data_IF_218434255382
#
_entry.id   IF_218434255382
#
_cell.length_a   1.000
_cell.length_b   1.000
_cell.length_c   1.000
_cell.angle_alpha   90.00
_cell.angle_beta   90.00
_cell.angle_gamma   90.00
#
_symmetry.space_group_name_H-M   'P 1'
#
loop_
_entity.id
_entity.type
_entity.pdbx_description
1 polymer ?
#
# COMPACT_ATOMS: atom_id res chain seq x y z
N UNK A 1 23.09 7.11 40.92
CA UNK A 1 23.34 8.06 39.58
C UNK A 1 22.69 9.19 40.52
N UNK A 2 23.60 10.29 40.52
CA UNK A 2 22.82 11.63 41.37
C UNK A 2 21.51 12.28 40.72
N UNK A 3 21.25 12.92 41.18
CA UNK A 3 19.76 13.83 40.14
C UNK A 3 20.88 14.91 38.79
N UNK A 4 21.74 15.35 39.21
CA UNK A 4 22.84 16.45 38.72
C UNK A 4 23.33 15.28 37.01
N UNK A 5 23.49 13.85 37.34
CA UNK A 5 23.83 13.31 36.67
C UNK A 5 23.05 13.01 35.33
N UNK A 6 22.00 13.03 35.96
CA UNK A 6 20.72 12.68 34.94
C UNK A 6 20.10 14.24 34.50
N UNK A 7 20.40 15.16 34.43
CA UNK A 7 19.70 16.55 34.34
C UNK A 7 20.82 16.81 32.94
N UNK A 8 22.48 16.43 33.08
CA UNK A 8 23.07 17.04 32.67
C UNK A 8 23.26 15.81 30.76
N UNK A 9 22.94 14.61 31.40
CA UNK A 9 22.54 13.35 30.45
C UNK A 9 21.40 14.18 29.17
N UNK A 10 20.30 14.06 29.92
CA UNK A 10 19.11 14.88 29.41
C UNK A 10 19.25 16.03 28.31
N UNK A 11 20.03 17.05 28.99
CA UNK A 11 20.28 18.23 28.60
C UNK A 11 21.45 17.85 27.36
N UNK A 12 22.09 17.22 27.49
CA UNK A 12 23.24 17.25 26.36
C UNK A 12 22.10 16.53 25.12
N UNK A 13 21.73 15.04 25.68
CA UNK A 13 20.78 14.30 24.35
C UNK A 13 19.78 15.26 23.56
N UNK A 14 18.94 16.40 24.84
CA UNK A 14 18.33 17.75 23.69
C UNK A 14 19.22 18.54 22.96
N UNK A 15 20.24 19.01 23.20
CA UNK A 15 21.30 19.52 22.55
C UNK A 15 22.16 18.94 21.07
N UNK A 16 22.13 17.55 21.42
CA UNK A 16 22.74 16.54 20.10
C UNK A 16 20.94 16.73 18.93
N UNK A 17 19.72 16.54 19.82
CA UNK A 17 18.49 15.88 19.07
C UNK A 17 18.37 17.16 18.28
N UNK A 18 18.40 18.94 18.87
CA UNK A 18 18.39 19.89 18.52
C UNK A 18 19.42 20.25 17.18
N UNK A 19 20.87 19.89 17.47
CA UNK A 19 21.63 20.03 15.95
C UNK A 19 21.66 19.26 15.26
N UNK A 20 21.14 18.15 15.36
CA UNK A 20 20.96 17.13 14.26
C UNK A 20 19.98 17.39 13.80
N UNK A 21 18.44 17.72 14.18
CA UNK A 21 17.11 18.53 13.33
C UNK A 21 17.78 19.62 12.70
N UNK A 22 18.62 20.73 13.24
CA UNK A 22 18.90 21.93 12.56
C UNK A 22 19.91 21.60 11.32
N UNK A 23 20.56 21.10 11.63
CA UNK A 23 21.61 20.19 10.42
C UNK A 23 20.60 19.68 9.28
N UNK A 24 20.06 19.03 9.80
CA UNK A 24 19.01 17.91 8.96
C UNK A 24 18.23 18.87 7.96
N UNK A 25 17.55 19.97 8.81
CA UNK A 25 16.46 21.00 8.44
C UNK A 25 17.56 21.61 7.42
N UNK A 26 18.48 22.29 7.56
CA UNK A 26 19.76 23.01 6.94
C UNK A 26 20.43 22.49 5.75
N UNK A 27 20.59 21.24 5.65
CA UNK A 27 21.09 19.84 4.50
C UNK A 27 19.72 20.43 3.34
N UNK A 28 18.61 19.68 4.19
CA UNK A 28 16.79 19.88 3.58
C UNK A 28 16.80 21.07 2.51
N UNK A 29 16.62 22.25 3.02
CA UNK A 29 16.94 23.68 2.68
C UNK A 29 17.78 24.21 1.46
N UNK A 30 19.21 23.26 1.44
CA UNK A 30 20.11 23.82 0.57
C UNK A 30 20.13 23.08 -0.22
N UNK A 31 19.58 21.46 -0.32
CA UNK A 31 19.62 20.37 -1.42
C UNK A 31 17.78 21.21 -2.38
N UNK A 32 16.92 21.78 -1.42
CA UNK A 32 16.12 22.26 -2.25
C UNK A 32 16.33 23.71 -2.39
N UNK A 33 17.29 23.98 -2.51
CA UNK A 33 17.77 25.57 -3.21
C UNK A 33 18.59 25.40 -4.47
N UNK A 34 19.69 23.76 -4.42
CA UNK A 34 20.00 23.17 -5.50
C UNK A 34 19.19 22.59 -6.58
N UNK A 35 18.13 22.14 -6.20
CA UNK A 35 16.99 20.89 -6.97
C UNK A 35 16.15 22.08 -8.22
N UNK A 36 16.71 21.87 -9.21
CA UNK A 36 15.33 22.31 -10.03
C UNK A 36 14.14 22.55 -9.36
N UNK A 37 13.65 23.47 -9.39
CA UNK A 37 12.23 23.15 -9.04
C UNK A 37 11.61 21.84 -9.46
N UNK A 38 10.54 21.10 -8.64
CA UNK A 38 9.86 19.93 -9.83
C UNK A 38 9.35 20.40 -10.40
N UNK A 39 9.02 20.33 -11.78
CA UNK A 39 7.93 21.11 -12.27
C UNK A 39 6.46 21.29 -12.02
N UNK A 40 5.90 22.48 -11.76
CA UNK A 40 4.88 22.25 -10.90
C UNK A 40 4.24 21.18 -10.75
N UNK A 41 3.65 20.49 -9.92
CA UNK A 41 2.48 19.43 -9.67
C UNK A 41 1.77 20.18 -10.30
N UNK A 42 1.02 20.06 -11.68
CA UNK A 42 -0.13 20.66 -12.46
C UNK A 42 -1.31 20.39 -11.30
N UNK A 43 -1.76 21.00 -10.72
CA UNK A 43 -2.78 20.69 -9.52
C UNK A 43 -4.22 19.79 -10.46
N UNK A 44 -4.38 18.76 -9.62
CA UNK A 44 -5.04 17.86 -9.80
C UNK A 44 -6.29 18.59 -11.09
N UNK A 45 -6.84 18.49 -12.02
CA UNK A 45 -7.57 19.70 -12.93
C UNK A 45 -8.88 19.38 -12.06
N UNK A 46 -9.20 20.64 -11.68
CA UNK A 46 -10.30 21.21 -11.20
C UNK A 46 -11.66 20.81 -12.21
N UNK A 47 -12.24 19.79 -12.00
CA UNK A 47 -13.22 19.13 -12.48
C UNK A 47 -13.40 17.82 -12.07
N UNK A 48 -14.86 17.57 -12.44
CA UNK A 48 -15.34 16.04 -12.49
C UNK A 48 -14.94 15.66 -13.84
N UNK A 49 -14.28 14.03 -13.90
CA UNK A 49 -14.31 13.87 -15.50
C UNK A 49 -15.61 13.73 -16.38
N UNK A 50 -15.71 14.19 -17.30
CA UNK A 50 -16.99 14.97 -17.29
C UNK A 50 -18.19 13.69 -17.93
N UNK A 51 -18.80 13.22 -17.33
CA UNK A 51 -20.16 12.29 -17.51
C UNK A 51 -20.23 12.28 -18.75
N UNK A 52 -19.78 11.25 -19.03
CA UNK A 52 -19.71 10.66 -20.69
C UNK A 52 -21.23 11.52 -20.75
N UNK A 53 -21.53 11.93 -21.82
CA UNK A 53 -22.23 12.64 -22.38
C UNK A 53 -23.85 11.70 -22.91
N UNK A 54 -23.81 11.26 -23.04
CA UNK A 54 -24.45 9.34 -23.69
C UNK A 54 -24.73 8.77 -22.29
N UNK A 55 -24.32 8.69 -21.26
CA UNK A 55 -24.89 8.38 -19.68
C UNK A 55 -26.39 8.42 -19.94
N UNK A 56 -27.43 7.06 -20.01
CA UNK A 56 -28.57 6.68 -19.82
C UNK A 56 -29.46 7.16 -18.48
N UNK A 57 -30.23 8.38 -18.91
CA UNK A 57 -31.07 9.22 -17.86
C UNK A 57 -31.34 7.82 -16.65
N UNK A 58 -30.88 8.20 -15.55
CA UNK A 58 -31.23 7.38 -14.05
C UNK A 58 -32.44 6.79 -14.04
N UNK A 59 -32.68 5.99 -14.07
CA UNK A 59 -34.25 5.34 -13.12
C UNK A 59 -34.77 6.19 -12.56
N UNK A 60 -36.07 6.66 -12.06
CA UNK A 60 -36.66 7.01 -10.97
C UNK A 60 -36.52 6.69 -9.66
N UNK A 61 -36.26 7.37 -8.84
CA UNK A 61 -36.16 7.26 -7.54
C UNK A 61 -36.88 6.27 -7.06
N UNK A 62 -36.54 5.73 -5.84
CA UNK A 62 -38.09 4.61 -4.89
C UNK A 62 -37.53 4.86 -4.04
N UNK A 63 -38.66 4.74 -2.95
CA UNK A 63 -38.38 4.38 -1.34
C UNK A 63 -37.31 3.42 -0.88
N UNK A 64 -36.87 2.63 -2.17
CA UNK A 64 -35.92 1.56 -1.25
C UNK A 64 -34.70 2.58 -1.76
N UNK A 65 -34.01 3.18 -2.62
CA UNK A 65 -33.35 3.92 -2.66
C UNK A 65 -33.10 5.41 -1.82
N UNK A 66 -33.79 5.48 -1.30
CA UNK A 66 -33.92 6.67 -0.42
C UNK A 66 -33.55 6.33 0.67
N UNK A 67 -34.14 5.17 1.02
CA UNK A 67 -33.47 4.58 2.19
C UNK A 67 -32.15 3.53 2.07
N UNK A 68 -31.68 3.42 1.32
CA UNK A 68 -30.56 3.10 0.86
C UNK A 68 -29.22 4.12 1.33
N UNK A 69 -29.57 5.12 0.69
CA UNK A 69 -28.93 6.30 0.95
C UNK A 69 -28.91 7.13 2.42
N UNK A 70 -29.70 6.63 3.16
CA UNK A 70 -29.85 7.09 4.56
C UNK A 70 -29.21 5.69 5.05
N UNK A 71 -29.35 4.84 4.51
CA UNK A 71 -28.42 3.47 5.60
C UNK A 71 -26.92 3.91 5.39
N UNK A 72 -26.50 3.99 4.27
CA UNK A 72 -25.01 4.19 3.96
C UNK A 72 -24.62 5.38 5.27
N UNK A 73 -25.00 6.07 5.43
CA UNK A 73 -24.13 7.61 6.35
C UNK A 73 -24.33 6.46 7.50
N UNK A 74 -25.02 5.26 8.20
CA UNK A 74 -25.02 5.15 9.23
C UNK A 74 -24.10 3.49 9.06
N UNK A 75 -23.64 3.11 8.56
CA UNK A 75 -22.82 1.85 8.06
C UNK A 75 -21.69 1.64 7.48
N UNK A 76 -20.52 0.89 7.87
CA UNK A 76 -19.84 0.54 6.43
C UNK A 76 -19.55 -1.13 6.31
N UNK A 77 -19.11 -1.30 5.05
CA UNK A 77 -18.71 -2.77 5.05
C UNK A 77 -17.29 -1.91 4.50
N UNK A 78 -16.31 -2.71 5.97
CA UNK A 78 -15.09 -2.56 5.81
C UNK A 78 -14.57 -4.04 5.17
N UNK A 79 -13.33 -3.57 4.55
CA UNK A 79 -12.33 -4.67 3.63
C UNK A 79 -11.26 -5.13 4.53
N UNK A 80 -11.74 -5.85 5.61
CA UNK A 80 -10.66 -6.78 6.48
C UNK A 80 -9.57 -6.83 5.60
N UNK A 81 -8.45 -6.97 5.79
CA UNK A 81 -7.46 -7.85 5.56
C UNK A 81 -7.27 -8.94 6.05
N UNK A 82 -6.99 -10.52 5.17
CA UNK A 82 -6.95 -11.48 6.10
C UNK A 82 -4.99 -11.35 6.15
N UNK A 83 -4.83 -11.67 7.86
CA UNK A 83 -3.02 -11.97 8.18
C UNK A 83 -3.03 -13.41 8.72
N UNK A 84 -2.08 -13.69 8.01
CA UNK A 84 -1.57 -13.49 6.76
C UNK A 84 -2.76 -14.21 5.78
N UNK A 85 -2.32 -13.36 4.34
CA UNK A 85 -3.10 -13.85 3.30
C UNK A 85 -4.02 -15.60 3.15
N UNK A 86 -4.84 -15.48 2.62
CA UNK A 86 -5.62 -16.54 2.26
C UNK A 86 -4.82 -17.23 0.90
N UNK A 87 -4.26 -18.12 0.70
CA UNK A 87 -4.29 -18.40 -0.58
C UNK A 87 -5.82 -18.52 -1.48
N UNK A 88 -5.88 -18.52 -2.17
CA UNK A 88 -6.66 -18.98 -3.34
C UNK A 88 -8.77 -18.19 -2.56
N UNK A 89 -8.65 -17.08 -1.74
CA UNK A 89 -9.50 -15.98 -1.48
C UNK A 89 -10.45 -15.45 -2.72
N UNK A 90 -11.44 -15.38 -2.72
CA UNK A 90 -11.78 -14.69 -4.32
C UNK A 90 -12.33 -12.98 -3.82
N UNK A 91 -11.84 -12.73 -2.70
CA UNK A 91 -12.43 -11.22 -2.40
C UNK A 91 -10.62 -10.91 -2.27
N UNK A 92 -10.41 -9.77 -2.92
CA UNK A 92 -8.66 -10.02 -2.69
C UNK A 92 -8.47 -8.15 -3.21
N UNK A 93 -7.22 -7.75 -2.36
CA UNK A 93 -6.49 -6.91 -3.62
C UNK A 93 -5.83 -7.42 -4.65
N UNK A 94 -5.16 -6.51 -5.76
CA UNK A 94 -3.99 -6.68 -6.35
C UNK A 94 -3.86 -8.18 -7.23
N UNK A 95 -2.92 -8.82 -7.49
CA UNK A 95 -2.80 -9.59 -8.41
C UNK A 95 -3.18 -10.22 -9.64
N UNK A 96 -3.77 -11.20 -10.21
CA UNK A 96 -3.90 -11.74 -11.12
C UNK A 96 -5.24 -12.23 -10.90
N UNK A 97 -6.62 -11.34 -11.35
CA UNK A 97 -8.05 -11.64 -10.83
C UNK A 97 -8.19 -13.45 -11.25
N UNK A 98 -9.43 -13.68 -11.17
CA UNK A 98 -10.35 -15.21 -11.23
C UNK A 98 -11.54 -14.46 -12.19
N UNK A 99 -11.36 -14.93 -13.58
CA UNK A 99 -12.14 -14.41 -14.43
C UNK A 99 -12.84 -15.38 -14.84
N UNK A 100 -14.37 -15.00 -15.87
CA UNK A 100 -14.83 -16.06 -17.00
C UNK A 100 -14.07 -16.06 -17.75
N UNK A 101 -14.40 -17.53 -18.89
CA UNK A 101 -12.70 -17.22 -19.74
C UNK A 101 -13.16 -16.57 -20.83
N UNK A 102 -14.42 -15.77 -21.23
CA UNK A 102 -14.87 -14.62 -21.76
C UNK A 102 -14.13 -13.46 -21.95
N UNK A 103 -13.81 -13.08 -20.36
CA UNK A 103 -13.41 -11.87 -20.05
C UNK A 103 -12.25 -11.41 -20.61
N UNK A 104 -12.47 -10.05 -21.10
CA UNK A 104 -12.07 -8.97 -21.65
C UNK A 104 -11.58 -8.25 -21.11
N UNK A 105 -10.00 -8.52 -21.00
CA UNK A 105 -9.15 -7.31 -20.14
C UNK A 105 -9.50 -5.64 -20.28
N UNK A 106 -9.63 -5.13 -19.48
CA UNK A 106 -10.10 -3.68 -19.75
C UNK A 106 -8.88 -2.49 -20.22
N UNK A 107 -8.67 -2.57 -21.46
CA UNK A 107 -7.95 -1.05 -21.90
C UNK A 107 -8.78 0.17 -22.00
N UNK A 108 -7.85 1.65 -22.76
CA UNK A 108 -8.56 2.18 -22.91
C UNK A 108 -7.48 3.25 -24.30
N UNK A 109 -7.78 4.09 -24.57
CA UNK A 109 -6.72 4.74 -25.60
C UNK A 109 -6.49 6.20 -25.09
N UNK A 110 -4.93 6.32 -25.18
CA UNK A 110 -4.45 7.70 -24.56
C UNK A 110 -4.83 8.92 -25.80
N UNK A 111 -4.52 10.20 -25.62
CA UNK A 111 -4.31 11.12 -25.96
C UNK A 111 -3.71 10.81 -26.92
N UNK A 112 -2.38 10.24 -27.11
CA UNK A 112 -1.52 9.83 -28.72
C UNK A 112 -2.09 9.05 -29.18
N UNK A 113 -3.58 8.04 -29.32
CA UNK A 113 -3.87 6.71 -30.06
C UNK A 113 -3.41 5.51 -29.54
N UNK A 114 -2.42 5.60 -28.26
CA UNK A 114 -1.61 4.35 -27.95
C UNK A 114 -3.18 3.46 -26.53
N UNK A 115 -3.34 2.11 -27.60
CA UNK A 115 -4.20 1.55 -26.57
C UNK A 115 -3.30 0.83 -24.97
N UNK A 116 -3.50 1.18 -23.83
CA UNK A 116 -3.31 1.12 -22.66
C UNK A 116 -4.15 0.31 -21.73
N UNK A 117 -3.68 -0.82 -21.10
CA UNK A 117 -4.34 -1.61 -20.71
C UNK A 117 -4.22 -1.18 -19.15
N UNK A 118 -5.75 -1.21 -18.21
CA UNK A 118 -5.83 -1.19 -16.82
C UNK A 118 -5.13 -2.07 -15.83
N UNK A 119 -4.21 -1.11 -14.69
CA UNK A 119 -4.16 -2.22 -13.69
C UNK A 119 -5.23 -2.60 -12.87
N UNK A 120 -5.28 -4.27 -12.59
CA UNK A 120 -6.04 -5.01 -11.37
C UNK A 120 -6.04 -4.66 -9.97
N UNK A 121 -6.58 -3.94 -9.44
CA UNK A 121 -6.59 -3.52 -8.28
C UNK A 121 -7.92 -4.19 -7.24
N UNK A 122 -9.04 -4.37 -7.35
CA UNK A 122 -9.55 -4.94 -6.20
C UNK A 122 -10.60 -6.38 -7.43
N UNK A 123 -10.48 -7.84 -6.91
CA UNK A 123 -11.72 -8.25 -6.67
C UNK A 123 -12.69 -8.48 -5.55
N UNK A 124 -13.78 -8.65 -5.29
CA UNK A 124 -14.77 -8.77 -4.44
C UNK A 124 -15.95 -10.10 -4.99
N UNK A 125 -16.09 -10.94 -3.93
CA UNK A 125 -17.03 -12.07 -4.26
C UNK A 125 -18.40 -11.57 -3.58
N UNK A 126 -19.16 -10.87 -3.68
CA UNK A 126 -20.65 -10.02 -3.69
C UNK A 126 -21.41 -11.05 -2.58
N UNK A 127 -20.98 -12.20 -2.39
CA UNK A 127 -21.39 -13.67 -1.70
C UNK A 127 -20.67 -13.35 -0.21
N UNK A 128 -19.70 -12.51 -0.02
CA UNK A 128 -18.52 -12.67 1.55
C UNK A 128 -19.42 -11.19 1.52
N UNK A 129 -20.06 -10.43 1.18
CA UNK A 129 -20.68 -9.00 1.93
C UNK A 129 -21.62 -9.59 2.95
N UNK A 130 -21.51 -9.51 4.60
CA UNK A 130 -23.11 -9.30 4.69
C UNK A 130 -24.16 -8.92 4.55
N UNK A 131 -25.45 -9.94 4.44
CA UNK A 131 -26.64 -9.35 4.01
C UNK A 131 -26.98 -7.96 4.91
N UNK A 132 -26.55 -7.63 6.12
CA UNK A 132 -27.06 -6.24 6.50
C UNK A 132 -26.44 -5.20 5.97
N UNK A 133 -24.84 -5.70 5.59
CA UNK A 133 -24.53 -4.49 4.87
C UNK A 133 -24.35 -4.11 3.41
N UNK A 134 -25.06 -4.52 3.20
CA UNK A 134 -25.61 -4.77 1.44
C UNK A 134 -26.86 -3.33 0.81
N UNK A 135 -27.33 -2.83 1.72
CA UNK A 135 -28.08 -1.80 1.81
C UNK A 135 -29.55 -2.45 0.90
N UNK A 136 -29.87 -3.55 0.86
CA UNK A 136 -30.77 -3.99 0.21
C UNK A 136 -30.18 -4.00 -1.56
N UNK A 137 -29.45 -3.38 -2.15
CA UNK A 137 -29.17 -3.20 -3.19
C UNK A 137 -28.05 -3.68 -3.76
N UNK A 138 -27.01 -4.10 -3.04
CA UNK A 138 -25.80 -4.89 -3.63
C UNK A 138 -26.55 -6.19 -4.11
N UNK A 139 -25.36 -7.37 -5.14
CA UNK A 139 -25.87 -8.26 -5.55
C UNK A 139 -25.56 -9.42 -4.31
N UNK A 140 -26.34 -10.07 -4.13
CA UNK A 140 -25.86 -11.10 -3.60
C UNK A 140 -25.26 -12.53 -3.68
N UNK A 141 -25.01 -12.57 -4.73
CA UNK A 141 -23.56 -13.56 -5.66
C UNK A 141 -22.63 -12.53 -6.76
N UNK A 142 -22.05 -13.22 -7.38
CA UNK A 142 -21.05 -12.84 -8.59
C UNK A 142 -19.71 -11.64 -8.26
N UNK A 143 -19.52 -11.52 -9.00
CA UNK A 143 -17.63 -10.55 -8.64
C UNK A 143 -18.43 -9.07 -9.26
N UNK A 144 -17.36 -8.20 -7.99
CA UNK A 144 -16.94 -6.85 -9.09
C UNK A 144 -15.42 -6.75 -9.10
N UNK A 145 -14.87 -6.36 -10.13
CA UNK A 145 -13.80 -5.80 -10.36
C UNK A 145 -13.54 -4.05 -10.36
N UNK A 146 -12.30 -4.33 -9.96
CA UNK A 146 -11.75 -2.45 -10.12
C UNK A 146 -10.63 -2.89 -11.12
N UNK A 147 -10.48 -1.75 -11.62
CA UNK A 147 -9.54 -1.78 -13.02
C UNK A 147 -9.36 0.00 -12.60
N UNK A 148 -7.31 0.41 -12.90
CA UNK A 148 -7.28 1.76 -12.98
C UNK A 148 -6.38 1.68 -13.76
N UNK A 149 -5.83 2.59 -14.26
CA UNK A 149 -4.66 3.17 -14.79
C UNK A 149 -3.78 3.94 -13.68
N UNK A 150 -2.83 3.16 -13.39
CA UNK A 150 -1.82 3.51 -12.10
C UNK A 150 -0.55 4.32 -12.58
N UNK A 151 -0.55 4.92 -14.51
CA UNK A 151 0.41 5.78 -14.27
C UNK A 151 0.32 7.35 -14.32
N UNK A 152 1.16 7.73 -13.27
CA UNK A 152 1.18 9.15 -13.22
C UNK A 152 1.13 10.17 -13.73
N UNK A 153 0.32 11.37 -13.67
CA UNK A 153 0.37 12.53 -14.53
C UNK A 153 -0.41 12.53 -15.61
N UNK A 154 -1.60 11.62 -15.55
CA UNK A 154 -2.30 11.37 -16.81
C UNK A 154 -3.49 11.32 -16.37
N UNK A 155 -4.84 11.40 -17.23
CA UNK A 155 -6.40 11.51 -16.78
C UNK A 155 -6.63 10.47 -15.87
N UNK A 156 -6.76 10.02 -14.99
CA UNK A 156 -7.05 9.00 -14.28
C UNK A 156 -8.48 8.14 -15.46
N UNK A 157 -7.93 6.88 -15.33
CA UNK A 157 -8.69 6.20 -16.01
C UNK A 157 -9.49 5.00 -15.63
N UNK A 158 -10.93 4.31 -15.78
CA UNK A 158 -10.64 2.81 -14.58
C UNK A 158 -12.00 2.88 -15.45
N UNK A 159 -12.24 1.08 -15.08
CA UNK A 159 -13.56 0.68 -15.27
C UNK A 159 -13.79 -0.22 -13.61
N UNK A 160 -14.70 -0.07 -13.55
CA UNK A 160 -15.54 -0.88 -12.39
C UNK A 160 -16.95 -2.19 -13.35
N UNK A 161 -16.27 -3.30 -12.75
CA UNK A 161 -17.42 -4.14 -13.79
C UNK A 161 -18.25 -5.48 -12.68
N UNK A 162 -19.34 -5.90 -13.20
CA UNK A 162 -19.94 -6.91 -12.38
C UNK A 162 -20.14 -8.16 -13.24
N UNK A 163 -19.93 -9.19 -12.87
CA UNK A 163 -20.01 -10.40 -13.35
C UNK A 163 -21.20 -11.42 -12.71
N UNK A 164 -22.06 -11.86 -12.90
CA UNK A 164 -22.67 -12.92 -12.61
C UNK A 164 -22.25 -14.25 -13.11
N UNK A 165 -20.96 -14.73 -12.26
CA UNK A 165 -20.54 -16.14 -12.48
C UNK A 165 -19.83 -16.77 -11.04
N UNK A 166 -19.77 -18.10 -11.15
CA UNK A 166 -19.79 -18.81 -9.84
C UNK A 166 -17.93 -19.27 -10.22
N UNK A 167 -17.86 -19.93 -9.02
CA UNK A 167 -16.40 -20.02 -8.74
C UNK A 167 -15.67 -20.85 -9.59
N UNK A 168 -16.51 -22.47 -10.02
CA UNK A 168 -16.40 -22.83 -11.23
C UNK A 168 -16.07 -22.63 -12.22
N UNK A 169 -16.80 -21.58 -12.56
CA UNK A 169 -16.40 -20.99 -13.65
C UNK A 169 -15.32 -19.90 -14.01
N UNK A 170 -14.49 -19.18 -13.23
CA UNK A 170 -13.13 -18.42 -12.94
C UNK A 170 -12.03 -19.57 -13.34
N UNK A 171 -11.14 -18.42 -14.28
CA UNK A 171 -10.32 -19.16 -14.53
C UNK A 171 -9.16 -17.83 -14.23
N UNK A 172 -7.49 -18.04 -14.05
CA UNK A 172 -6.94 -17.05 -13.60
C UNK A 172 -6.87 -16.48 -15.55
N UNK A 173 -6.75 -14.99 -15.09
CA UNK A 173 -7.45 -14.14 -16.22
C UNK A 173 -5.93 -13.88 -16.85
N UNK A 174 -5.78 -13.76 -18.26
CA UNK A 174 -4.76 -13.50 -19.29
C UNK A 174 -4.31 -12.12 -18.60
N UNK A 175 -3.20 -11.85 -18.09
CA UNK A 175 -2.44 -10.55 -18.16
C UNK A 175 -1.97 -10.40 -19.58
N UNK A 176 -2.16 -8.98 -19.53
CA UNK A 176 -1.30 -8.45 -21.14
C UNK A 176 -0.05 -8.26 -21.18
N UNK A 177 0.51 -8.82 -21.75
CA UNK A 177 1.77 -8.08 -22.09
C UNK A 177 2.20 -6.76 -22.14
N UNK A 178 1.24 -6.00 -22.84
CA UNK A 178 1.32 -4.69 -22.46
C UNK A 178 1.06 -4.24 -21.34
N UNK A 179 0.60 -4.73 -20.04
CA UNK A 179 0.23 -3.75 -18.83
C UNK A 179 1.82 -2.86 -18.45
N UNK A 180 1.40 -2.13 -18.34
CA UNK A 180 2.64 -1.03 -17.85
C UNK A 180 3.53 -1.46 -16.57
N UNK A 181 4.47 -0.79 -16.06
CA UNK A 181 4.47 -0.66 -14.82
C UNK A 181 3.55 0.08 -13.92
N UNK A 182 3.41 -0.73 -12.75
CA UNK A 182 2.54 0.30 -11.81
C UNK A 182 3.29 1.48 -11.29
N UNK A 183 2.23 2.58 -11.34
CA UNK A 183 2.92 3.82 -10.89
C UNK A 183 3.64 4.21 -11.58
N UNK A 184 5.07 3.67 -13.14
CA UNK A 184 5.62 3.96 -13.49
C UNK A 184 6.51 4.37 -13.00
N UNK A 185 7.62 5.79 -13.60
CA UNK A 185 8.80 6.34 -12.74
C UNK A 185 8.30 6.65 -11.06
N UNK A 186 7.27 7.11 -10.80
CA UNK A 186 7.00 7.43 -9.66
C UNK A 186 6.22 6.09 -8.78
N UNK A 187 6.79 5.03 -8.74
CA UNK A 187 6.43 4.39 -7.93
C UNK A 187 7.13 4.27 -6.53
N UNK A 188 6.37 3.87 -5.17
CA UNK A 188 7.12 4.11 -4.13
C UNK A 188 8.34 2.82 -4.42
N UNK A 189 8.85 1.75 -4.81
CA UNK A 189 9.43 0.94 -5.01
C UNK A 189 10.75 1.16 -5.21
N UNK A 190 11.35 1.46 -4.33
CA UNK A 190 12.94 1.67 -4.57
C UNK A 190 14.06 0.56 -4.57
N UNK A 191 13.63 -0.64 -4.95
CA UNK A 191 14.73 -1.66 -4.89
C UNK A 191 14.33 -2.26 -6.45
N UNK A 192 12.99 -1.91 -7.44
CA UNK A 192 13.84 -2.79 -8.37
C UNK A 192 14.50 -1.85 -9.39
N UNK A 193 15.64 -2.66 -10.26
CA UNK A 193 16.78 -2.37 -10.89
C UNK A 193 16.66 -2.93 -12.12
N UNK A 194 16.11 -4.09 -12.77
CA UNK A 194 15.97 -3.91 -13.63
C UNK A 194 14.46 -3.96 -14.35
N UNK A 195 14.04 -3.85 -15.78
CA UNK A 195 12.69 -3.70 -16.12
C UNK A 195 11.51 -4.74 -15.78
N UNK A 196 12.40 -5.81 -16.05
CA UNK A 196 11.61 -7.16 -15.23
C UNK A 196 11.40 -7.68 -13.52
N UNK A 197 11.95 -6.36 -13.01
CA UNK A 197 11.56 -6.51 -11.61
C UNK A 197 10.08 -5.49 -11.10
N UNK A 198 9.90 -4.43 -11.73
CA UNK A 198 8.84 -3.50 -11.89
C UNK A 198 7.82 -4.72 -11.78
N UNK A 199 6.88 -4.03 -10.60
CA UNK A 199 5.59 -4.59 -10.55
C UNK A 199 4.69 -3.73 -11.51
N UNK A 200 4.12 -5.19 -12.39
CA UNK A 200 3.30 -4.52 -13.54
C UNK A 200 1.72 -5.10 -12.43
N UNK A 201 1.60 -5.75 -11.65
CA UNK A 201 0.51 -6.23 -10.96
C UNK A 201 0.89 -5.79 -9.38
N UNK A 202 -0.55 -5.27 -8.56
CA UNK A 202 0.02 -5.00 -7.47
C UNK A 202 0.17 -6.33 -6.33
N UNK A 203 0.17 -6.47 -5.06
CA UNK A 203 0.92 -7.27 -4.42
C UNK A 203 -0.89 -7.93 -4.13
N UNK A 204 -0.64 -9.22 -4.30
CA UNK A 204 -2.32 -10.00 -3.76
C UNK A 204 -2.74 -10.10 -2.05
N UNK A 205 -3.52 -9.78 -2.41
CA UNK A 205 -4.17 -9.35 -0.64
C UNK A 205 -5.49 -9.82 -0.47
N UNK A 206 -5.74 -11.14 0.58
CA UNK A 206 -6.99 -11.42 0.40
C UNK A 206 -7.79 -10.29 1.94
N UNK A 207 -8.89 -10.12 1.04
CA UNK A 207 -10.06 -9.41 2.13
C UNK A 207 -11.58 -10.30 2.33
N UNK A 208 -11.98 -9.97 3.84
CA UNK A 208 -13.02 -10.14 4.28
C UNK A 208 -14.32 -8.86 4.90
N UNK A 209 -14.64 -8.86 3.97
CA UNK A 209 -16.18 -7.82 4.64
C UNK A 209 -16.64 -7.92 5.48
N UNK A 210 -16.44 -7.11 6.21
CA UNK A 210 -17.41 -6.72 7.77
C UNK A 210 -18.37 -5.75 7.90
N UNK A 211 -19.39 -5.66 8.28
CA UNK A 211 -20.08 -4.53 8.53
C UNK A 211 -20.17 -4.39 9.88
N UNK A 212 -19.87 -2.71 9.93
CA UNK A 212 -19.94 -1.79 10.96
C UNK A 212 -21.27 -1.07 11.02
N UNK A 213 -21.97 -0.94 11.84
CA UNK A 213 -22.91 0.01 12.15
C UNK A 213 -22.81 1.02 12.96
N UNK A 214 -23.10 2.70 12.84
CA UNK A 214 -22.82 3.69 13.97
C UNK A 214 -24.48 3.73 14.72
N UNK A 215 -23.90 4.48 15.35
CA UNK A 215 -25.30 5.07 16.27
C UNK A 215 -25.88 6.21 15.73
N UNK A 216 -27.26 6.02 15.29
CA UNK A 216 -27.94 7.99 14.68
C UNK A 216 -27.82 8.44 15.58
N UNK A 217 -28.34 8.22 16.71
CA UNK A 217 -28.57 9.15 17.72
C UNK A 217 -27.15 9.70 18.63
N UNK A 218 -25.53 9.65 18.43
CA UNK A 218 -24.95 10.08 18.55
C UNK A 218 -24.20 11.22 17.78
N UNK A 219 -23.90 12.53 19.34
CA UNK A 219 -23.42 13.17 18.29
C UNK A 219 -22.30 12.93 17.36
N UNK A 220 -22.11 13.31 16.89
CA UNK A 220 -20.89 13.50 15.44
C UNK A 220 -20.28 14.65 15.53
N UNK A 221 -18.85 14.35 16.76
CA UNK A 221 -17.56 15.41 17.04
C UNK A 221 -16.76 15.14 16.04
N UNK A 222 -16.41 16.60 15.29
CA UNK A 222 -16.07 16.46 13.83
C UNK A 222 -14.76 15.80 14.06
N UNK A 223 -15.10 14.78 12.73
CA UNK A 223 -14.23 13.67 12.44
C UNK A 223 -12.83 13.57 11.98
N UNK A 224 -12.20 13.16 12.88
CA UNK A 224 -10.81 12.71 12.08
C UNK A 224 -10.96 12.05 11.34
N UNK A 225 -10.64 12.11 9.89
CA UNK A 225 -10.95 11.18 9.21
C UNK A 225 -11.96 10.29 8.58
N UNK A 226 -12.89 10.08 9.47
CA UNK A 226 -13.64 8.99 9.26
C UNK A 226 -15.28 9.69 9.56
N UNK A 227 -16.01 9.40 8.91
CA UNK A 227 -16.99 9.98 8.19
C UNK A 227 -18.33 9.81 9.14
N UNK A 228 -19.42 9.81 9.53
CA UNK A 228 -20.66 9.46 10.02
C UNK A 228 -20.88 8.63 11.68
N UNK A 229 -21.42 8.15 11.71
CA UNK A 229 -21.70 7.80 13.24
C UNK A 229 -21.03 6.13 13.54
N UNK A 230 -20.73 5.54 12.61
CA UNK A 230 -19.24 4.65 13.81
C UNK A 230 -18.08 4.88 14.30
N UNK A 231 -18.23 4.41 15.32
CA UNK A 231 -16.97 4.24 16.58
C UNK A 231 -16.03 2.98 16.07
N UNK A 232 -15.32 3.33 15.43
CA UNK A 232 -14.54 2.04 14.49
C UNK A 232 -13.56 1.97 15.65
N UNK A 233 -12.98 2.80 16.60
CA UNK A 233 -12.08 2.98 17.65
C UNK A 233 -12.28 1.23 18.40
N UNK A 234 -13.71 1.77 19.38
CA UNK A 234 -14.49 1.18 20.25
C UNK A 234 -14.94 -0.60 19.76
N UNK A 235 -14.35 -0.66 18.27
CA UNK A 235 -15.29 -2.01 17.52
C UNK A 235 -13.69 -2.66 17.10
N UNK A 236 -13.03 -2.29 16.62
CA UNK A 236 -11.76 -2.47 16.23
C UNK A 236 -10.84 -3.92 16.71
N UNK A 237 -10.97 -3.92 18.06
CA UNK A 237 -10.50 -5.54 18.42
C UNK A 237 -11.76 -6.53 18.86
N UNK A 238 -12.55 -6.39 18.85
CA UNK A 238 -13.80 -7.20 18.14
C UNK A 238 -13.57 -7.83 17.04
N UNK A 239 -13.41 -6.80 15.83
CA UNK A 239 -13.04 -7.37 14.48
C UNK A 239 -12.23 -7.82 13.78
N UNK A 240 -10.95 -7.33 14.57
CA UNK A 240 -9.26 -7.91 14.17
C UNK A 240 -8.97 -8.73 15.13
N UNK A 241 -9.91 -9.30 16.19
CA UNK A 241 -9.33 -10.38 17.55
C UNK A 241 -8.54 -9.58 18.10
N UNK A 242 -7.70 -9.16 17.86
CA UNK A 242 -6.86 -7.75 19.09
C UNK A 242 -6.36 -6.47 18.39
N UNK A 243 -6.03 -5.72 19.33
CA UNK A 243 -5.18 -4.18 18.89
C UNK A 243 -3.95 -5.21 18.69
N UNK A 244 -3.14 -4.64 17.75
CA UNK A 244 -1.67 -4.79 18.21
C UNK A 244 -0.77 -3.81 18.08
N UNK A 245 0.50 -4.05 18.76
CA UNK A 245 1.67 -2.97 18.98
C UNK A 245 1.76 -2.60 17.60
N UNK A 246 2.38 -0.80 17.72
CA UNK A 246 2.64 -0.94 16.23
C UNK A 246 4.09 -1.48 16.57
N UNK A 247 4.82 -2.10 15.44
CA UNK A 247 5.85 -2.65 15.05
C UNK A 247 6.61 -1.94 14.04
N UNK A 248 7.77 -1.95 13.88
CA UNK A 248 8.51 -1.82 12.74
C UNK A 248 10.22 -2.23 12.67
N UNK A 249 10.49 -2.87 11.61
CA UNK A 249 11.93 -3.23 11.53
C UNK A 249 12.87 -2.14 12.08
N UNK A 250 13.66 -1.96 12.96
CA UNK A 250 14.60 -0.93 13.31
C UNK A 250 16.10 -1.37 13.20
N UNK A 251 16.64 -0.78 12.76
CA UNK A 251 18.33 -1.36 12.38
C UNK A 251 18.80 -1.78 13.72
N UNK A 252 19.61 -2.30 14.40
CA UNK A 252 20.14 -2.51 15.73
C UNK A 252 21.25 -2.82 15.41
N UNK A 253 22.34 -2.84 16.45
CA UNK A 253 23.89 -2.84 16.55
C UNK A 253 23.90 -4.10 17.88
N UNK A 254 25.09 -5.32 18.16
CA UNK A 254 25.59 -5.53 18.85
C UNK A 254 26.77 -5.56 18.80
N UNK A 255 27.56 -4.98 19.61
CA UNK A 255 28.87 -4.78 20.14
C UNK A 255 29.68 -3.82 18.28
N UNK A 256 29.20 -2.82 17.84
CA UNK A 256 29.31 -2.29 16.52
C UNK A 256 28.89 -2.90 15.47
N UNK A 257 28.46 -4.52 15.49
CA UNK A 257 28.10 -5.11 14.13
C UNK A 257 26.55 -4.92 14.04
N UNK A 258 25.84 -5.17 13.06
CA UNK A 258 24.47 -5.24 12.11
C UNK A 258 24.12 -6.39 12.48
N UNK A 259 22.92 -6.12 13.74
CA UNK A 259 22.36 -7.76 14.00
C UNK A 259 21.42 -7.98 12.70
N UNK A 260 21.65 -9.09 12.23
CA UNK A 260 20.74 -9.67 11.62
C UNK A 260 19.02 -9.83 12.23
N UNK A 261 17.91 -9.42 11.24
CA UNK A 261 16.79 -9.45 11.62
C UNK A 261 16.60 -11.05 12.38
N UNK A 262 16.43 -11.85 11.68
CA UNK A 262 16.92 -13.41 12.01
C UNK A 262 18.08 -14.13 11.12
N UNK A 263 18.31 -15.47 12.10
CA UNK A 263 19.37 -16.03 11.73
C UNK A 263 19.25 -16.70 9.80
N UNK A 264 17.67 -16.51 9.17
CA UNK A 264 17.56 -16.88 8.04
C UNK A 264 17.13 -15.73 6.95
N UNK A 265 17.43 -14.23 7.60
CA UNK A 265 17.41 -13.61 6.52
C UNK A 265 18.43 -13.06 5.58
N UNK A 266 18.53 -13.17 4.51
CA UNK A 266 17.28 -13.28 3.34
C UNK A 266 16.83 -14.77 3.00
N UNK A 267 15.50 -14.53 3.42
CA UNK A 267 14.60 -15.97 3.45
C UNK A 267 14.40 -16.56 2.20
N UNK A 268 14.13 -15.66 1.19
CA UNK A 268 13.84 -16.24 -0.19
C UNK A 268 14.92 -15.16 -0.98
N UNK A 269 14.64 -15.77 -2.39
CA UNK A 269 15.21 -14.76 -3.40
C UNK A 269 15.08 -13.57 -3.88
N UNK A 270 13.68 -13.27 -3.26
CA UNK A 270 12.98 -12.10 -3.11
C UNK A 270 13.57 -11.03 -3.14
N UNK A 271 13.85 -11.72 -1.20
CA UNK A 271 14.07 -10.79 -0.16
C UNK A 271 15.56 -10.54 -1.00
N UNK A 272 16.34 -11.17 -1.53
CA UNK A 272 17.53 -10.60 -2.16
C UNK A 272 17.85 -10.00 -3.02
N UNK A 273 16.63 -9.98 -4.11
CA UNK A 273 16.26 -8.90 -5.57
C UNK A 273 16.64 -7.47 -4.25
N UNK A 274 15.89 -7.43 -3.62
CA UNK A 274 14.83 -6.30 -2.66
C UNK A 274 16.52 -5.82 -1.70
N UNK A 275 16.61 -6.49 -0.77
CA UNK A 275 17.72 -5.95 -0.35
C UNK A 275 19.25 -5.55 -0.95
N UNK A 276 19.69 -6.43 -2.18
CA UNK A 276 20.83 -5.62 -3.53
C UNK A 276 19.89 -4.37 -3.96
N UNK A 277 19.01 -4.54 -4.96
CA UNK A 277 18.28 -3.03 -5.12
C UNK A 277 18.11 -1.89 -3.79
N UNK A 278 18.19 -2.28 -2.64
CA UNK A 278 18.04 -0.90 -1.63
C UNK A 278 19.34 -0.72 -1.41
N UNK A 279 20.66 -1.80 -1.54
CA UNK A 279 21.91 -1.35 -1.12
C UNK A 279 22.16 -0.68 -2.29
N UNK A 280 22.14 -0.86 -3.73
CA UNK A 280 22.22 -0.44 -4.71
C UNK A 280 22.16 0.77 -4.64
N UNK A 281 20.91 1.36 -4.38
CA UNK A 281 20.29 2.29 -4.36
C UNK A 281 20.92 3.49 -3.17
N UNK A 282 21.14 3.06 -1.98
CA UNK A 282 21.88 3.84 -1.06
C UNK A 282 23.40 3.98 -1.32
N UNK A 283 24.03 2.66 -2.30
CA UNK A 283 25.55 3.33 -2.29
C UNK A 283 25.60 4.54 -3.76
N UNK A 284 24.91 4.90 -4.28
CA UNK A 284 24.34 6.08 -5.01
C UNK A 284 24.27 7.54 -4.35
N UNK A 285 24.16 7.12 -2.96
CA UNK A 285 24.07 8.08 -1.77
C UNK A 285 25.18 8.72 -1.15
N UNK A 286 25.60 10.15 -0.83
CA UNK A 286 26.81 10.14 -0.05
C UNK A 286 26.84 9.59 1.45
N UNK A 287 26.43 8.46 1.95
CA UNK A 287 26.36 8.21 3.19
C UNK A 287 27.64 7.87 3.52
N UNK A 288 28.68 7.79 2.82
CA UNK A 288 30.13 7.98 3.22
C UNK A 288 30.70 8.85 3.63
N UNK A 289 30.61 10.03 3.05
CA UNK A 289 31.10 11.37 3.45
C UNK A 289 31.19 12.01 4.99
N UNK A 290 30.26 11.27 5.67
CA UNK A 290 30.38 11.91 6.84
C UNK A 290 31.69 11.01 7.56
N UNK A 291 31.69 9.66 7.23
CA UNK A 291 32.89 9.22 7.87
C UNK A 291 34.20 9.77 7.30
N UNK A 292 34.43 10.04 6.06
CA UNK A 292 35.49 10.45 5.52
C UNK A 292 36.02 11.43 6.51
N UNK A 293 34.93 12.71 6.63
CA UNK A 293 34.80 13.96 7.21
C UNK A 293 35.70 13.80 8.62
N UNK A 294 34.77 12.53 9.32
CA UNK A 294 35.07 11.98 10.90
C UNK A 294 36.79 11.71 10.93
N UNK A 295 37.43 11.11 9.75
CA UNK A 295 38.50 10.79 9.77
C UNK A 295 38.56 9.08 9.84
N UNK A 296 37.29 8.61 9.63
CA UNK A 296 37.21 6.84 9.99
C UNK A 296 37.64 6.14 8.80
N UNK A 297 37.79 7.00 7.63
CA UNK A 297 38.65 6.29 6.53
C UNK A 297 38.83 7.47 5.82
N UNK A 298 39.81 7.14 4.55
CA UNK A 298 39.99 8.14 3.48
C UNK A 298 38.92 7.98 2.45
N UNK A 299 39.10 9.26 1.26
CA UNK A 299 38.39 8.78 0.54
C UNK A 299 38.12 7.54 -0.58
N UNK A 300 39.66 7.58 -0.62
CA UNK A 300 40.07 6.36 -1.65
C UNK A 300 39.29 4.89 -0.91
N UNK A 301 39.35 4.69 0.49
CA UNK A 301 38.87 3.74 0.74
C UNK A 301 37.25 3.76 0.80
N UNK A 302 36.62 4.75 0.42
CA UNK A 302 35.25 5.23 0.91
C UNK A 302 34.79 4.78 -0.73
N UNK A 303 35.64 5.64 -1.96
CA UNK A 303 35.20 4.67 -3.26
C UNK A 303 35.12 3.43 -3.40
N UNK A 304 36.28 2.71 -3.40
CA UNK A 304 36.56 1.17 -3.06
C UNK A 304 35.85 0.81 -2.86
N UNK A 305 34.91 0.90 -1.01
CA UNK A 305 34.29 -0.10 -0.87
C UNK A 305 32.33 0.16 -1.48
N UNK A 306 32.54 1.22 -1.96
CA UNK A 306 31.08 1.79 -2.76
C UNK A 306 31.21 0.84 -4.26
N UNK A 307 32.35 0.76 -4.90
CA UNK A 307 32.47 0.12 -5.74
C UNK A 307 32.24 -1.28 -6.03
N UNK A 308 33.20 -2.38 -4.62
CA UNK A 308 32.78 -3.39 -4.15
C UNK A 308 31.50 -3.83 -3.99
N UNK A 309 30.67 -2.44 -3.31
CA UNK A 309 29.42 -2.93 -3.11
C UNK A 309 28.20 -2.87 -3.95
N UNK A 310 28.56 -2.56 -5.07
CA UNK A 310 27.86 -2.01 -6.04
C UNK A 310 28.21 -3.55 -6.93
N UNK A 311 29.40 -3.94 -7.39
CA UNK A 311 29.72 -5.10 -7.62
C UNK A 311 29.43 -6.74 -6.81
N UNK A 312 29.15 -6.84 -5.74
CA UNK A 312 28.69 -7.67 -4.92
C UNK A 312 26.91 -7.29 -4.99
N UNK A 313 26.74 -6.64 -4.82
CA UNK A 313 25.08 -6.05 -5.28
C UNK A 313 24.51 -6.81 -6.21
N UNK A 314 25.26 -6.81 -7.72
CA UNK A 314 24.80 -7.07 -9.53
C UNK A 314 25.24 -8.28 -8.89
N UNK A 315 26.41 -8.36 -8.51
CA UNK A 315 26.51 -10.38 -8.89
C UNK A 315 25.05 -10.95 -8.11
N UNK A 316 24.77 -10.76 -6.75
CA UNK A 316 23.74 -10.74 -6.26
C UNK A 316 22.60 -10.95 -6.71
N UNK A 317 21.87 -9.78 -7.52
CA UNK A 317 21.25 -8.94 -8.24
C UNK A 317 21.05 -10.06 -9.24
N UNK A 318 21.99 -10.44 -10.31
CA UNK A 318 21.65 -11.45 -11.21
C UNK A 318 21.71 -13.06 -10.89
N UNK A 319 22.25 -13.56 -9.58
CA UNK A 319 21.51 -14.88 -8.88
C UNK A 319 20.44 -14.88 -8.15
N UNK A 320 19.96 -13.82 -7.91
CA UNK A 320 18.19 -13.90 -7.52
C UNK A 320 17.30 -14.08 -8.85
N UNK A 321 17.81 -13.30 -9.77
CA UNK A 321 17.13 -13.04 -11.09
C UNK A 321 16.93 -14.60 -11.91
N UNK A 322 17.94 -15.00 -11.66
CA UNK A 322 18.02 -16.44 -12.23
C UNK A 322 17.58 -17.69 -11.12
N UNK A 323 16.89 -17.61 -10.24
CA UNK A 323 16.26 -18.31 -9.54
C UNK A 323 14.72 -18.09 -9.39
N UNK A 324 14.34 -18.96 -8.41
CA UNK A 324 12.68 -18.89 -8.40
C UNK A 324 12.46 -17.83 -7.25
N UNK A 325 11.81 -17.33 -7.41
CA UNK A 325 11.82 -15.67 -6.72
C UNK A 325 11.52 -16.33 -5.25
N UNK A 326 10.49 -17.17 -4.61
CA UNK A 326 10.22 -17.75 -3.94
C UNK A 326 10.81 -19.12 -3.24
N UNK A 327 11.57 -19.18 -3.69
CA UNK A 327 12.51 -20.76 -2.85
C UNK A 327 13.15 -20.40 -2.41
N UNK A 328 13.40 -21.10 -0.74
CA UNK A 328 13.81 -20.70 -0.06
C UNK A 328 15.45 -20.88 0.13
N UNK A 329 16.68 -19.26 0.72
CA UNK A 329 17.87 -19.99 0.56
C UNK A 329 18.47 -21.40 1.06
N UNK A 330 19.58 -21.30 0.77
CA UNK A 330 20.33 -22.11 2.18
C UNK A 330 21.05 -21.24 3.50
N UNK A 331 20.83 -22.14 4.07
CA UNK A 331 21.73 -21.66 5.20
C UNK A 331 23.25 -20.46 4.61
N UNK A 332 23.92 -21.49 4.13
CA UNK A 332 25.32 -20.86 3.18
C UNK A 332 25.00 -19.75 2.76
N UNK A 333 24.10 -20.00 1.56
CA UNK A 333 23.66 -18.33 0.70
C UNK A 333 22.99 -17.30 1.50
N UNK A 334 22.48 -17.61 2.66
CA UNK A 334 22.00 -16.52 3.63
C UNK A 334 22.56 -16.20 4.18
N UNK A 335 24.07 -16.99 4.83
CA UNK A 335 24.99 -16.64 5.16
C UNK A 335 25.70 -15.21 4.47
N UNK A 336 26.24 -16.10 3.12
CA UNK A 336 27.03 -15.24 2.31
C UNK A 336 26.78 -13.78 1.68
N UNK A 337 25.08 -13.59 1.82
CA UNK A 337 24.30 -12.45 1.33
C UNK A 337 24.58 -11.85 2.55
N UNK A 338 24.62 -12.16 3.80
CA UNK A 338 24.56 -11.74 4.96
C UNK A 338 26.28 -11.09 5.00
N UNK A 339 27.14 -11.56 4.75
CA UNK A 339 28.63 -11.15 4.92
C UNK A 339 28.62 -10.01 3.39
N UNK A 340 27.95 -9.44 2.75
CA UNK A 340 27.69 -8.98 2.15
C UNK A 340 27.51 -7.32 2.86
N UNK A 341 26.07 -7.18 3.46
CA UNK A 341 25.71 -6.75 4.69
C UNK A 341 26.69 -6.20 5.52
N UNK A 342 27.44 -6.82 6.08
CA UNK A 342 28.38 -6.55 7.06
C UNK A 342 29.86 -5.82 6.72
N UNK A 343 29.93 -6.19 5.50
CA UNK A 343 31.42 -5.61 4.79
C UNK A 343 31.05 -4.40 4.18
N UNK A 344 29.81 -3.88 4.34
CA UNK A 344 29.42 -2.57 4.20
C UNK A 344 28.33 -1.88 4.84
N UNK A 345 28.76 -2.02 6.16
CA UNK A 345 27.81 -1.45 7.59
C UNK A 345 27.28 0.05 7.26
N UNK A 346 28.07 1.19 6.79
CA UNK A 346 27.24 2.11 6.98
C UNK A 346 26.68 2.50 5.53
N UNK A 347 26.43 2.03 4.51
CA UNK A 347 25.44 1.29 3.78
C UNK A 347 24.46 0.90 4.28
N UNK A 348 24.66 -0.04 4.25
CA UNK A 348 23.93 -1.44 4.65
C UNK A 348 22.50 -0.91 5.77
N UNK A 349 23.44 -0.20 6.95
CA UNK A 349 22.55 0.67 8.03
C UNK A 349 21.12 1.24 7.23
N UNK A 350 21.17 2.00 6.60
CA UNK A 350 20.49 2.86 5.79
C UNK A 350 19.48 2.18 4.65
N UNK A 351 20.15 1.25 4.50
CA UNK A 351 19.13 0.17 3.81
C UNK A 351 17.90 -1.08 4.14
N UNK A 352 18.85 -1.42 5.72
CA UNK A 352 18.12 -2.83 6.15
C UNK A 352 16.61 -2.48 6.12
N UNK A 353 16.06 -1.28 6.96
CA UNK A 353 15.06 -1.01 7.62
C UNK A 353 13.66 -1.78 6.39
N UNK A 354 13.71 -0.93 5.29
CA UNK A 354 13.11 -0.66 4.17
C UNK A 354 13.19 -1.97 3.48
N UNK A 355 14.34 -2.69 3.10
CA UNK A 355 14.86 -3.87 2.64
C UNK A 355 14.05 -5.02 3.35
N UNK A 356 14.09 -4.96 4.80
CA UNK A 356 13.18 -5.68 5.51
C UNK A 356 11.96 -5.73 5.70
N UNK A 357 11.42 -4.79 5.82
CA UNK A 357 9.80 -4.53 5.72
C UNK A 357 9.43 -4.98 4.16
N UNK A 358 9.77 -4.48 3.46
CA UNK A 358 9.58 -4.58 1.86
C UNK A 358 9.58 -6.66 1.02
N UNK A 359 10.80 -7.13 1.89
CA UNK A 359 10.97 -8.28 1.69
C UNK A 359 10.14 -9.09 2.22
N UNK A 360 8.84 -8.97 3.76
CA UNK A 360 8.34 -9.69 3.76
C UNK A 360 7.08 -9.37 3.45
N UNK A 361 6.55 -8.18 3.40
CA UNK A 361 5.42 -7.92 2.51
C UNK A 361 5.18 -8.45 0.61
N UNK A 362 6.36 -8.69 0.48
CA UNK A 362 6.70 -9.01 -0.68
C UNK A 362 6.58 -10.79 -0.42
N UNK A 363 6.85 -11.50 0.29
CA UNK A 363 6.86 -12.76 0.49
C UNK A 363 5.29 -12.80 0.98
N UNK A 364 4.96 -12.45 1.98
CA UNK A 364 3.46 -12.91 2.36
C UNK A 364 2.78 -12.75 1.48
N UNK A 365 2.48 -11.37 0.06
CA UNK A 365 1.23 -11.31 -0.87
C UNK A 365 2.30 -12.39 -1.91
N UNK A 366 3.54 -12.77 -2.36
CA UNK A 366 3.59 -13.28 -3.21
C UNK A 366 3.67 -14.99 -3.23
N UNK A 367 4.07 -15.43 -1.73
CA UNK A 367 4.18 -17.04 -1.48
C UNK A 367 2.95 -17.66 -1.17
N UNK A 368 2.59 -18.04 -1.31
CA UNK A 368 1.36 -19.04 -0.64
C UNK A 368 1.87 -19.98 -0.03
N UNK A 369 2.80 -20.28 0.91
CA UNK A 369 3.57 -20.94 1.62
C UNK A 369 4.68 -19.87 2.58
N UNK A 370 4.67 -18.86 2.38
CA UNK A 370 4.83 -17.37 3.09
C UNK A 370 5.81 -18.23 4.73
N UNK A 371 4.52 -18.36 5.60
CA UNK A 371 4.29 -18.92 6.92
C UNK A 371 5.29 -20.21 7.05
N UNK A 372 5.73 -20.91 6.09
CA UNK A 372 6.60 -21.98 6.42
C UNK A 372 7.76 -21.42 6.17
N UNK A 373 8.26 -20.33 5.63
CA UNK A 373 9.39 -19.51 5.20
C UNK A 373 10.14 -18.79 6.42
N UNK A 374 8.84 -18.16 6.65
CA UNK A 374 9.51 -16.71 7.41
C UNK A 374 8.91 -17.18 9.17
N UNK A 375 9.86 -17.17 10.06
CA UNK A 375 9.56 -17.10 11.65
C UNK A 375 8.52 -16.15 12.21
N UNK A 376 8.09 -16.88 13.24
CA UNK A 376 6.79 -15.82 13.81
C UNK A 376 7.11 -14.62 14.00
N UNK A 377 8.55 -14.40 14.34
CA UNK A 377 8.79 -13.20 14.83
C UNK A 377 8.79 -12.20 13.40
N UNK A 378 8.93 -12.62 12.54
CA UNK A 378 8.93 -11.61 11.12
C UNK A 378 7.64 -11.44 10.83
N UNK A 379 6.81 -12.72 11.12
CA UNK A 379 5.02 -12.30 11.24
C UNK A 379 4.75 -11.21 11.97
N UNK A 380 4.61 -10.95 13.26
CA UNK A 380 4.39 -10.07 14.12
C UNK A 380 5.04 -8.76 13.80
N UNK A 381 6.21 -9.08 13.41
CA UNK A 381 6.58 -7.78 13.21
C UNK A 381 6.03 -6.72 12.06
N UNK A 382 5.43 -7.56 10.69
CA UNK A 382 4.37 -6.85 10.05
C UNK A 382 3.21 -7.05 9.84
N UNK A 383 2.28 -7.63 11.02
CA UNK A 383 1.69 -7.28 11.66
C UNK A 383 0.50 -6.42 11.67
N UNK A 384 1.38 -5.32 12.31
CA UNK A 384 0.65 -3.93 12.67
C UNK A 384 0.93 -3.28 11.58
N UNK A 385 1.24 -3.57 10.09
CA UNK A 385 0.86 -2.96 8.56
C UNK A 385 -0.29 -3.00 8.28
N UNK A 386 -1.05 -4.72 8.49
CA UNK A 386 -1.65 -4.95 8.12
C UNK A 386 -3.32 -4.59 9.06
N UNK A 387 -3.02 -4.50 10.20
CA UNK A 387 -4.22 -4.27 11.09
C UNK A 387 -4.65 -3.12 11.03
N UNK A 388 -6.12 -3.61 11.61
CA UNK A 388 -7.08 -2.25 11.47
C UNK A 388 -7.03 -1.16 12.64
N UNK A 389 -6.15 -1.31 13.26
CA UNK A 389 -5.69 -0.14 14.59
C UNK A 389 -4.15 -1.17 15.57
N UNK A 390 -3.53 -0.07 15.23
CA UNK A 390 -2.63 -0.17 15.98
C UNK A 390 -2.02 0.47 17.81
N UNK A 391 -1.39 -0.01 19.00
CA UNK A 391 -1.00 0.95 19.80
C UNK A 391 0.27 1.34 19.96
N UNK A 392 0.53 2.65 19.38
CA UNK A 392 1.65 3.33 19.85
C UNK A 392 2.41 3.14 21.28
N UNK A 393 3.94 3.51 20.96
CA UNK A 393 4.82 3.26 22.40
C UNK A 393 4.50 4.17 23.37
N UNK A 394 3.19 5.07 23.22
CA UNK A 394 2.57 6.09 24.16
C UNK A 394 1.03 5.80 24.83
N UNK A 395 1.02 4.60 24.37
CA UNK A 395 -0.50 3.74 24.48
C UNK A 395 -1.41 4.59 23.89
N UNK A 396 -1.29 5.51 22.85
CA UNK A 396 -2.35 5.79 21.83
C UNK A 396 -2.98 4.73 21.41
N UNK A 397 -4.25 4.83 20.81
CA UNK A 397 -4.78 3.96 19.64
C UNK A 397 -4.83 4.70 18.26
N UNK A 398 -4.14 4.10 17.58
CA UNK A 398 -3.75 4.12 15.91
C UNK A 398 -5.42 3.92 14.96
N UNK A 399 -5.99 4.06 14.73
CA UNK A 399 -6.94 3.07 13.95
C UNK A 399 -6.41 3.48 12.43
N UNK A 400 -6.35 2.15 11.40
CA UNK A 400 -5.66 2.94 10.08
C UNK A 400 -7.02 3.31 9.17
N UNK A 401 -6.66 3.98 7.96
CA UNK A 401 -7.58 4.22 7.44
C UNK A 401 -7.64 3.07 6.33
N UNK A 402 -8.64 2.50 6.49
CA UNK A 402 -9.27 1.15 5.99
C UNK A 402 -10.32 1.35 5.23
N UNK A 403 -9.99 1.10 3.77
CA UNK A 403 -10.81 0.89 2.82
C UNK A 403 -11.87 0.29 2.84
N UNK A 404 -13.36 0.73 2.36
CA UNK A 404 -14.60 0.05 2.62
C UNK A 404 -15.40 0.76 2.18
N UNK A 405 -16.75 0.28 1.64
CA UNK A 405 -17.64 0.47 0.81
C UNK A 405 -18.79 0.63 1.25
N UNK A 406 -20.17 1.71 0.52
CA UNK A 406 -21.17 1.51 1.48
C UNK A 406 -21.85 2.14 2.54
N UNK A 407 -20.75 3.48 2.63
CA UNK A 407 -20.77 3.74 3.77
C UNK A 407 -20.49 4.99 3.74
N UNK A 408 -20.32 6.46 4.41
CA UNK A 408 -20.52 7.51 4.67
C UNK A 408 -18.64 7.72 3.62
N UNK A 409 -18.63 9.13 3.15
CA UNK A 409 -17.47 9.28 2.25
C UNK A 409 -16.44 10.11 3.39
N UNK A 410 -15.13 10.30 3.47
CA UNK A 410 -14.67 11.07 3.61
C UNK A 410 -14.48 12.22 3.21
N UNK A 411 -14.68 13.02 3.72
CA UNK A 411 -14.52 14.58 3.37
C UNK A 411 -12.61 15.29 3.30
N UNK A 412 -12.54 14.78 2.01
CA UNK A 412 -11.23 15.06 1.61
C UNK A 412 -11.65 16.49 0.70
N UNK A 413 -11.65 17.74 0.70
CA UNK A 413 -10.96 18.49 -0.76
C UNK A 413 -12.67 18.84 -1.12
N UNK A 414 -13.78 18.69 -0.62
CA UNK A 414 -14.87 18.89 -1.01
C UNK A 414 -16.15 17.69 -1.51
N UNK A 415 -15.50 17.82 -2.93
CA UNK A 415 -16.56 16.90 -4.02
C UNK A 415 -17.64 15.76 -2.97
N UNK A 416 -17.37 15.16 -2.03
CA UNK A 416 -18.11 13.84 -1.35
C UNK A 416 -19.47 15.00 -0.64
N UNK A 417 -19.29 16.15 -0.63
CA UNK A 417 -20.80 16.81 -0.38
C UNK A 417 -21.53 17.14 -1.20
N UNK A 418 -20.95 17.15 -2.66
CA UNK A 418 -22.01 17.58 -3.52
C UNK A 418 -23.10 16.38 -4.18
N UNK A 419 -22.10 15.13 -4.26
CA UNK A 419 -22.59 13.22 -4.08
C UNK A 419 -23.57 12.97 -3.53
N UNK A 420 -23.19 13.88 -1.89
CA UNK A 420 -24.17 12.99 -0.41
C UNK A 420 -25.80 13.54 -1.02
N UNK A 421 -26.98 12.60 -0.66
CA UNK A 421 -27.93 12.42 -0.93
C UNK A 421 -28.44 11.87 -2.28
N UNK A 422 -27.64 12.14 -3.45
CA UNK A 422 -28.03 11.00 -4.49
C UNK A 422 -27.11 10.02 -4.99
N UNK A 423 -26.17 9.80 -4.54
CA UNK A 423 -25.20 9.12 -4.66
C UNK A 423 -24.40 7.94 -3.39
N UNK A 424 -24.38 7.04 -3.48
CA UNK A 424 -23.60 6.19 -2.79
C UNK A 424 -22.42 5.77 -3.24
N UNK A 425 -21.12 5.88 -2.06
CA UNK A 425 -20.02 5.55 -1.84
C UNK A 425 -19.94 3.62 -2.03
N UNK A 426 -19.60 3.46 -3.53
CA UNK A 426 -19.62 1.91 -4.07
C UNK A 426 -18.41 1.68 -3.15
N UNK A 427 -16.98 2.73 -3.37
CA UNK A 427 -16.10 1.85 -2.28
C UNK A 427 -14.78 3.41 -2.45
N UNK A 428 -14.17 3.33 -1.18
CA UNK A 428 -13.18 4.10 -0.72
C UNK A 428 -12.05 3.55 -0.39
N UNK A 429 -10.79 3.81 -1.50
CA UNK A 429 -9.71 3.50 -0.89
C UNK A 429 -8.10 4.61 -0.56
N UNK A 430 -7.41 4.22 0.47
CA UNK A 430 -6.45 5.02 0.44
C UNK A 430 -4.92 4.91 0.21
N UNK A 431 -3.86 5.22 0.33
CA UNK A 431 -2.67 4.96 -0.08
C UNK A 431 -2.14 4.05 1.25
N UNK A 432 -1.69 2.70 0.94
CA UNK A 432 -1.44 1.86 1.42
C UNK A 432 0.34 1.02 1.16
N UNK A 433 1.45 1.44 1.52
CA UNK A 433 2.17 0.85 0.74
C UNK A 433 2.86 -0.66 0.99
N UNK A 434 1.88 -1.17 2.18
CA UNK A 434 1.69 -3.02 2.71
C UNK A 434 1.50 -3.48 1.80
N UNK A 435 0.19 -3.38 0.72
CA UNK A 435 -0.19 -3.73 -0.59
C UNK A 435 -0.23 -2.94 -1.84
N UNK A 436 1.07 -1.66 -2.11
CA UNK A 436 1.57 -1.57 -3.06
C UNK A 436 0.71 -0.54 -3.66
N UNK A 437 -0.73 0.23 -2.67
CA UNK A 437 -0.93 1.31 -2.91
C UNK A 437 -0.75 2.64 -2.69
N UNK A 438 -0.16 3.56 -4.45
CA UNK A 438 0.12 5.22 -3.67
C UNK A 438 -0.38 5.95 -4.59
N UNK A 439 -1.77 5.88 -4.09
CA UNK A 439 -2.56 7.12 -4.51
C UNK A 439 -2.34 8.71 -4.23
N UNK A 440 -1.09 8.96 -3.48
CA UNK A 440 -0.51 10.38 -2.60
C UNK A 440 -1.27 10.55 -1.47
N UNK A 441 -1.21 12.11 -1.27
CA UNK A 441 -2.21 12.26 0.72
C UNK A 441 -3.30 12.07 -0.13
N UNK A 442 -4.17 11.46 -0.04
CA UNK A 442 -5.57 11.36 -0.55
C UNK A 442 -6.25 9.66 -0.81
N UNK A 443 -7.67 9.92 -1.27
CA UNK A 443 -8.35 8.85 -0.89
C UNK A 443 -9.13 8.76 -2.67
N UNK A 444 -9.41 7.81 -3.40
CA UNK A 444 -10.08 7.38 -4.22
C UNK A 444 -11.35 6.99 -4.02
N UNK A 445 -12.73 7.38 -4.48
CA UNK A 445 -13.98 7.50 -4.28
C UNK A 445 -14.44 6.74 -5.48
N UNK A 446 -14.92 5.75 -5.66
CA UNK A 446 -15.58 5.56 -6.68
C UNK A 446 -17.61 5.53 -6.09
N UNK A 447 -17.93 6.06 -6.71
CA UNK A 447 -19.67 6.43 -6.10
C UNK A 447 -20.48 5.83 -7.56
N UNK A 448 -22.12 5.57 -7.42
CA UNK A 448 -22.62 4.50 -7.77
C UNK A 448 -24.27 5.36 -7.43
N UNK A 449 -24.84 5.47 -8.39
CA UNK A 449 -26.93 6.04 -8.10
C UNK A 449 -27.03 4.77 -7.46
N UNK A 450 -27.96 5.03 -6.43
CA UNK A 450 -28.79 3.73 -6.12
C UNK A 450 -29.40 2.77 -6.93
N UNK A 451 -30.00 3.14 -8.07
CA UNK A 451 -30.97 2.79 -9.27
C UNK A 451 -30.13 2.00 -9.92
N UNK A 452 -28.69 2.74 -10.00
CA UNK A 452 -27.89 1.57 -10.94
C UNK A 452 -27.19 0.70 -10.15
N UNK A 453 -26.87 0.71 -8.87
CA UNK A 453 -26.67 -0.55 -8.32
C UNK A 453 -27.37 -1.10 -8.37
N UNK A 454 -28.59 -1.16 -8.33
CA UNK A 454 -30.01 -2.02 -7.98
C UNK A 454 -30.09 -3.11 -9.13
N UNK A 455 -29.98 -2.26 -10.76
CA UNK A 455 -29.79 -2.60 -12.10
C UNK A 455 -28.43 -3.54 -12.16
N UNK A 456 -27.46 -3.14 -11.47
CA UNK A 456 -26.29 -3.89 -11.77
C UNK A 456 -25.49 -3.27 -12.86
N UNK A 457 -25.63 -1.87 -13.04
CA UNK A 457 -24.84 -1.10 -13.90
C UNK A 457 -23.39 -0.18 -13.71
N UNK A 458 -22.71 -1.39 -13.18
CA UNK A 458 -21.75 -0.98 -13.12
C UNK A 458 -20.45 -0.19 -13.55
N UNK A 459 -20.91 -0.05 -14.85
CA UNK A 459 -20.09 0.67 -15.89
C UNK A 459 -20.67 2.12 -16.29
N UNK A 460 -21.59 2.74 -14.65
CA UNK A 460 -21.48 4.02 -14.54
C UNK A 460 -21.20 4.25 -13.50
N UNK A 461 -19.97 3.46 -12.67
CA UNK A 461 -19.32 4.39 -11.54
C UNK A 461 -18.40 4.99 -11.92
N UNK A 462 -18.86 6.27 -11.23
CA UNK A 462 -18.01 7.32 -11.17
C UNK A 462 -16.67 7.78 -10.66
N UNK A 463 -15.46 8.00 -10.63
CA UNK A 463 -14.22 8.14 -9.91
C UNK A 463 -14.41 9.35 -9.55
N UNK A 464 -14.01 9.65 -8.25
CA UNK A 464 -13.45 11.08 -7.80
C UNK A 464 -12.26 10.82 -6.87
N UNK A 465 -10.63 11.77 -7.58
CA UNK A 465 -9.61 11.24 -7.15
C UNK A 465 -9.30 12.83 -5.70
N UNK A 466 -9.67 12.68 -4.84
CA UNK A 466 -9.57 13.67 -3.88
C UNK A 466 -8.09 13.33 -3.33
N UNK A 467 -6.88 14.22 -3.75
CA UNK A 467 -5.32 13.94 -3.37
C UNK A 467 -4.85 15.55 -3.17
N UNK A 468 -4.03 15.18 -2.13
CA UNK A 468 -2.49 16.63 -2.24
C UNK A 468 -1.56 16.44 -3.25
#
# INVERSE_FOLDING_TARGET
MDGASLLIVLLGGMVIVGLVSVYYLGEVKREAADLTPPPPIEPLPDGLPEPSADAPPAPPATPEHEAALVASRDQAVLLRRDFPPRPGALSHWGGVPSVPRDFTWPFFVTTDGTERAMHHVLQLDCSTIPEAGRLGLMPDRGLIYVFLDLDWGIHWRWSVRYVDATPDQLVPAPVPASLPHAYGERASWRWPSTDAEWPRLLPAWSIDPVVVTGDPAAEVDEPDFWPGTVRLAARVAAIDGAVVEARWFSTSHADGVLVRPWSSYPHDWRAVSILTGHLARQARRQHLDHHVRQGVMTEAEADDSLVRLRAGAESWSARAAASPAWAPLTAAESDEVWQLVLDHQPVAHVALADAVNDSLDATLAGNPDAARVLPAEALDLVRSRHALATRRADGELHVADVDRMLSAPSYVQGDAEERIGEWILLLEMSSDEAIGHHFAEGVYQFWIRPADLAARRFDLVELTASAY
#
